data_IF_168121025925
#
_entry.id   IF_168121025925
#
_cell.length_a   1.000
_cell.length_b   1.000
_cell.length_c   1.000
_cell.angle_alpha   90.00
_cell.angle_beta   90.00
_cell.angle_gamma   90.00
#
_symmetry.space_group_name_H-M   'P 1'
#
loop_
_entity.id
_entity.type
_entity.pdbx_description
1 polymer ?
#
# COMPACT_ATOMS: atom_id res chain seq x y z
N UNK A 1 8.12 -18.68 9.83
CA UNK A 1 8.39 -17.85 10.18
C UNK A 1 7.70 -16.86 10.28
N UNK A 2 7.93 -15.93 11.41
CA UNK A 2 6.89 -14.45 11.50
C UNK A 2 7.46 -13.69 10.59
N UNK A 3 8.58 -13.67 10.17
CA UNK A 3 9.34 -12.42 9.06
C UNK A 3 9.20 -12.89 7.61
N UNK A 4 9.18 -14.26 7.29
CA UNK A 4 9.11 -14.63 6.16
C UNK A 4 7.63 -14.22 5.18
N UNK A 5 6.83 -14.58 6.44
CA UNK A 5 5.57 -14.46 6.35
C UNK A 5 4.60 -13.25 6.08
N UNK A 6 5.76 -11.65 6.77
CA UNK A 6 5.52 -11.13 6.97
C UNK A 6 6.07 -9.91 5.03
N UNK A 7 7.15 -10.70 5.23
CA UNK A 7 7.82 -10.14 3.79
C UNK A 7 6.98 -10.90 2.43
N UNK A 8 6.32 -11.61 2.63
CA UNK A 8 5.74 -11.96 1.71
C UNK A 8 4.30 -11.45 1.22
N UNK A 9 3.90 -11.03 2.91
CA UNK A 9 2.43 -10.29 2.64
C UNK A 9 2.63 -8.88 1.96
N UNK A 10 3.33 -8.18 2.07
CA UNK A 10 3.97 -6.90 2.19
C UNK A 10 4.46 -7.24 -0.01
N UNK A 11 5.03 -7.99 -0.31
CA UNK A 11 5.73 -8.47 -1.41
C UNK A 11 4.19 -8.96 -2.45
N UNK A 12 3.54 -9.64 -1.98
CA UNK A 12 2.15 -9.49 -2.43
C UNK A 12 1.42 -8.69 -2.91
N UNK A 13 1.01 -7.61 -1.51
CA UNK A 13 0.70 -6.48 -1.62
C UNK A 13 1.44 -5.34 -2.51
N UNK A 14 2.14 -5.22 -2.97
CA UNK A 14 3.13 -4.36 -3.69
C UNK A 14 2.68 -4.98 -5.09
N UNK A 15 2.71 -6.02 -5.02
CA UNK A 15 2.58 -6.73 -6.68
C UNK A 15 1.66 -6.44 -7.01
N UNK A 16 0.33 -7.14 -6.27
CA UNK A 16 -1.02 -6.59 -6.68
C UNK A 16 -1.13 -4.96 -7.30
N UNK A 17 -0.29 -3.88 -6.41
CA UNK A 17 -0.47 -2.67 -6.65
C UNK A 17 0.45 -2.78 -8.20
N UNK A 18 1.64 -3.41 -8.55
CA UNK A 18 2.36 -3.39 -9.81
C UNK A 18 1.68 -3.71 -11.08
N UNK A 19 0.74 -4.85 -10.60
CA UNK A 19 -0.04 -5.54 -11.67
C UNK A 19 -0.99 -4.92 -11.89
N UNK A 20 -1.71 -3.62 -11.48
CA UNK A 20 -2.99 -2.71 -11.78
C UNK A 20 -2.52 -2.16 -12.89
N UNK A 21 -3.83 -2.05 -13.91
CA UNK A 21 -3.17 -1.24 -15.09
C UNK A 21 -3.38 -0.01 -14.84
N UNK A 22 -4.16 0.45 -13.56
CA UNK A 22 -4.69 1.40 -13.57
C UNK A 22 -4.87 1.62 -11.88
N UNK A 23 -4.05 2.64 -11.65
CA UNK A 23 -4.24 3.23 -10.17
C UNK A 23 -5.03 3.83 -9.41
N UNK A 24 -6.03 3.74 -8.72
CA UNK A 24 -7.02 4.61 -8.43
C UNK A 24 -6.72 4.47 -6.42
N UNK A 25 -7.85 5.41 -6.00
CA UNK A 25 -7.59 5.50 -4.53
C UNK A 25 -8.09 4.21 -3.27
N UNK A 26 -9.05 3.08 -4.67
CA UNK A 26 -9.65 1.76 -4.01
C UNK A 26 -8.79 0.96 -4.10
N UNK A 27 -7.87 0.72 -5.22
CA UNK A 27 -6.24 -0.37 -5.26
C UNK A 27 -5.78 0.37 -3.99
N UNK A 28 -5.37 1.30 -3.99
CA UNK A 28 -4.00 2.33 -2.84
C UNK A 28 -4.65 1.60 -1.20
N UNK A 29 -5.63 2.25 -1.01
CA UNK A 29 -6.55 1.73 0.11
C UNK A 29 -6.17 0.33 0.53
N UNK A 30 -6.76 -0.46 -0.41
CA UNK A 30 -6.58 -1.83 -0.33
C UNK A 30 -5.06 -2.18 0.32
N UNK A 31 -4.25 -2.07 -0.56
CA UNK A 31 -3.03 -2.15 -0.41
C UNK A 31 -2.57 -1.86 0.55
N UNK A 32 -2.78 -0.76 1.00
CA UNK A 32 -2.19 -0.10 2.37
C UNK A 32 -2.89 -0.63 3.63
N UNK A 33 -4.42 -1.10 3.42
CA UNK A 33 -5.16 -2.10 4.15
C UNK A 33 -4.21 -3.45 4.62
N UNK A 34 -3.71 -4.10 3.82
CA UNK A 34 -2.96 -5.35 3.28
C UNK A 34 -1.67 -5.19 4.44
N UNK A 35 -1.01 -4.38 4.06
CA UNK A 35 0.55 -3.99 4.34
C UNK A 35 0.47 -3.13 5.78
N UNK A 36 -0.74 -2.48 6.22
CA UNK A 36 -1.01 -2.29 7.50
C UNK A 36 -1.57 -3.55 8.61
N UNK A 37 -1.73 -4.42 8.15
CA UNK A 37 -2.84 -5.52 8.63
C UNK A 37 -1.32 -6.01 9.16
N UNK A 38 -0.90 -6.91 8.02
CA UNK A 38 0.17 -7.47 8.29
C UNK A 38 1.77 -6.85 9.61
N UNK A 39 1.69 -5.37 9.12
CA UNK A 39 2.46 -4.63 10.19
C UNK A 39 1.89 -4.85 11.69
N UNK A 40 0.59 -4.53 11.96
CA UNK A 40 0.71 -5.24 13.27
C UNK A 40 0.07 -6.18 13.60
N UNK A 41 0.01 -7.29 12.68
CA UNK A 41 0.53 -9.03 13.08
C UNK A 41 1.44 -9.57 13.60
N UNK A 42 2.92 -8.41 12.66
CA UNK A 42 4.24 -8.73 13.61
C UNK A 42 4.56 -8.13 14.50
N UNK A 43 3.57 -7.64 15.34
CA UNK A 43 3.55 -6.90 16.72
C UNK A 43 4.55 -5.51 16.48
N UNK A 44 4.43 -4.30 15.24
CA UNK A 44 4.56 -3.10 14.93
C UNK A 44 4.12 -2.17 15.83
N UNK A 45 4.22 -1.20 16.19
CA UNK A 45 3.70 -0.38 16.82
C UNK A 45 2.45 0.55 16.27
N UNK A 46 1.60 0.52 16.84
CA UNK A 46 0.33 1.00 16.15
C UNK A 46 0.29 2.78 15.75
N UNK A 47 0.74 3.61 16.49
CA UNK A 47 1.50 4.83 16.17
C UNK A 47 2.09 4.77 15.26
N UNK A 48 3.33 4.01 14.52
CA UNK A 48 3.93 4.12 13.20
C UNK A 48 3.72 4.10 11.92
N UNK A 49 2.85 2.31 12.34
CA UNK A 49 1.25 2.13 11.25
C UNK A 49 0.69 3.22 10.92
N UNK A 50 0.20 3.57 11.80
CA UNK A 50 -0.52 5.07 11.21
C UNK A 50 -0.36 5.78 10.67
N UNK A 51 1.55 6.52 11.05
CA UNK A 51 1.62 7.30 10.54
C UNK A 51 2.21 6.71 9.19
N UNK A 52 2.91 5.58 9.13
CA UNK A 52 3.23 5.52 8.00
C UNK A 52 2.30 5.56 6.45
N UNK A 53 0.44 4.95 7.26
CA UNK A 53 -0.29 5.37 5.59
C UNK A 53 -0.84 6.74 6.14
N UNK A 54 -0.43 7.42 6.34
CA UNK A 54 -0.91 9.21 6.30
C UNK A 54 0.35 9.25 5.46
N UNK A 55 1.52 9.08 6.01
CA UNK A 55 2.66 9.97 5.17
C UNK A 55 2.65 9.25 4.15
N UNK A 56 1.99 7.84 3.44
CA UNK A 56 1.94 7.07 2.51
C UNK A 56 0.86 8.28 1.15
N UNK A 57 -0.28 8.51 2.05
CA UNK A 57 -1.22 9.45 1.79
C UNK A 57 -0.90 10.46 1.08
N UNK A 58 0.00 11.03 1.71
CA UNK A 58 0.47 12.26 1.80
C UNK A 58 1.47 12.48 0.45
N UNK A 59 2.34 11.81 0.47
CA UNK A 59 2.97 11.70 -0.73
C UNK A 59 2.53 11.24 -1.73
N UNK A 60 1.54 10.80 -2.08
CA UNK A 60 0.72 10.41 -3.45
C UNK A 60 -0.26 11.57 -3.76
N UNK A 61 -0.34 12.24 -4.96
CA UNK A 61 -0.99 13.17 -5.52
C UNK A 61 -2.33 13.14 -5.42
N UNK A 62 -3.59 12.95 -4.30
CA UNK A 62 -4.89 12.65 -4.84
C UNK A 62 -5.27 13.18 -6.14
N UNK A 63 -5.15 14.33 -6.61
CA UNK A 63 -5.68 14.77 -7.90
C UNK A 63 -5.01 14.66 -9.30
N UNK A 64 -3.31 14.01 -8.99
CA UNK A 64 -3.65 13.24 -10.28
C UNK A 64 -3.94 11.63 -10.16
N UNK A 65 -4.20 11.20 -9.08
CA UNK A 65 -4.57 9.98 -8.97
C UNK A 65 -5.83 10.03 -9.10
N UNK A 66 -6.77 10.80 -9.10
CA UNK A 66 -8.06 10.93 -9.81
C UNK A 66 -8.54 11.11 -11.26
N UNK A 67 -7.59 11.52 -12.29
CA UNK A 67 -7.34 11.16 -13.43
C UNK A 67 -7.41 9.72 -13.55
N UNK A 68 -7.04 8.99 -12.95
CA UNK A 68 -6.19 7.49 -13.18
C UNK A 68 -4.84 7.25 -13.82
N UNK A 69 -3.80 6.96 -13.14
CA UNK A 69 -2.29 6.68 -13.23
C UNK A 69 -2.40 5.34 -14.13
N UNK A 70 -2.33 5.93 -15.86
CA UNK A 70 -2.01 5.09 -16.30
C UNK A 70 -0.42 4.85 -16.98
N UNK A 71 -0.33 3.48 -15.99
CA UNK A 71 1.31 3.12 -15.90
C UNK A 71 1.87 3.16 -17.30
N UNK A 72 1.06 3.22 -18.87
CA UNK A 72 1.23 3.12 -19.90
C UNK A 72 2.10 4.38 -20.68
N UNK A 73 1.78 5.64 -19.67
CA UNK A 73 1.85 7.18 -19.53
C UNK A 73 3.20 7.51 -19.26
N UNK A 74 3.42 7.06 -17.83
CA UNK A 74 4.28 7.22 -16.67
C UNK A 74 5.82 6.97 -17.65
#
# INVERSE_FOLDING_TARGET
MVLADLGRKITSALRSLSNATIINEEVLNAMLKEVCTALLEADVNIKLVKQLRENVKSAIDLEEMASGLNKRKM
#
